data_IF_049548151408
#
_entry.id   IF_049548151408
#
_cell.length_a   1.000
_cell.length_b   1.000
_cell.length_c   1.000
_cell.angle_alpha   90.00
_cell.angle_beta   90.00
_cell.angle_gamma   90.00
#
_symmetry.space_group_name_H-M   'P 1'
#
loop_
_entity.id
_entity.type
_entity.pdbx_description
1 polymer ?
#
# COMPACT_ATOMS: atom_id res chain seq x y z
N UNK A 1 2.44 8.54 -10.05
CA UNK A 1 0.94 8.19 -10.84
C UNK A 1 0.98 6.27 -10.68
N UNK A 2 2.55 5.70 -10.65
CA UNK A 2 2.41 4.73 -10.70
C UNK A 2 2.54 3.74 -9.07
N UNK A 3 3.20 4.48 -8.41
CA UNK A 3 3.17 4.36 -6.73
C UNK A 3 1.52 4.21 -5.78
N UNK A 4 1.70 3.96 -4.64
CA UNK A 4 0.71 3.73 -4.00
C UNK A 4 0.09 5.06 -3.40
N UNK A 5 1.44 6.24 -3.05
CA UNK A 5 1.01 7.80 -2.86
C UNK A 5 0.40 8.60 -3.58
N UNK A 6 0.50 8.06 -5.16
CA UNK A 6 -0.21 8.69 -6.39
C UNK A 6 0.30 10.31 -6.81
N UNK A 7 0.38 10.47 -7.75
CA UNK A 7 0.68 12.01 -8.30
C UNK A 7 -0.15 13.02 -8.36
N UNK A 8 -0.42 13.75 -8.63
CA UNK A 8 -0.77 15.50 -8.82
C UNK A 8 -0.83 15.17 -10.11
N UNK A 9 -1.05 14.90 -11.13
CA UNK A 9 -0.33 15.17 -12.71
C UNK A 9 -1.35 16.54 -13.45
N UNK A 10 -2.23 16.86 -12.48
CA UNK A 10 -3.20 17.85 -13.65
C UNK A 10 -3.31 18.94 -12.67
N UNK A 11 -2.47 19.64 -11.75
CA UNK A 11 -2.37 20.88 -11.30
C UNK A 11 -3.26 22.12 -11.96
N UNK A 12 -4.11 22.71 -11.48
CA UNK A 12 -4.86 22.97 -10.32
C UNK A 12 -5.61 21.83 -9.67
N UNK A 13 -6.39 20.65 -10.35
CA UNK A 13 -6.86 19.90 -10.00
C UNK A 13 -6.58 18.85 -8.87
N UNK A 14 -7.57 18.98 -7.83
CA UNK A 14 -7.28 18.22 -6.40
C UNK A 14 -6.85 16.88 -6.80
N UNK A 15 -7.12 16.51 -8.03
CA UNK A 15 -7.02 14.43 -8.25
C UNK A 15 -5.77 14.32 -8.11
N UNK A 16 -4.98 13.30 -7.41
CA UNK A 16 -4.39 12.06 -7.62
C UNK A 16 -4.73 10.91 -8.41
N UNK A 17 -3.86 11.01 -8.98
CA UNK A 17 -3.46 9.33 -9.67
C UNK A 17 -2.92 8.49 -9.32
N UNK A 18 -2.99 7.45 -9.01
CA UNK A 18 -2.22 6.49 -8.17
C UNK A 18 -2.76 5.08 -8.73
N UNK A 19 -1.85 4.36 -9.98
CA UNK A 19 -2.01 3.09 -10.16
C UNK A 19 -1.73 1.98 -9.38
N UNK A 20 -1.00 2.27 -8.41
CA UNK A 20 -0.61 1.16 -7.25
C UNK A 20 -0.29 -0.20 -8.02
N UNK A 21 1.02 -0.20 -9.31
CA UNK A 21 1.50 -1.27 -9.71
C UNK A 21 3.13 -1.23 -9.59
N UNK A 22 3.70 -0.32 -8.94
CA UNK A 22 4.77 -0.33 -8.54
C UNK A 22 5.37 0.35 -6.98
N UNK A 23 6.00 -0.48 -6.37
CA UNK A 23 6.66 -0.24 -4.98
C UNK A 23 7.55 1.46 -5.09
N UNK A 24 7.38 1.71 -4.25
CA UNK A 24 8.24 3.26 -4.33
C UNK A 24 9.58 2.94 -4.93
N UNK A 25 10.67 1.64 -4.15
CA UNK A 25 11.77 1.54 -4.58
C UNK A 25 11.71 0.28 -5.16
N UNK A 26 11.68 0.36 -6.82
CA UNK A 26 11.24 -0.97 -7.34
C UNK A 26 13.45 -0.97 -7.99
N UNK A 27 13.90 -2.43 -7.41
CA UNK A 27 15.51 -2.14 -7.88
C UNK A 27 15.24 -2.48 -9.68
N UNK A 28 14.56 -3.56 -9.86
CA UNK A 28 14.14 -3.81 -11.41
C UNK A 28 13.44 -2.85 -12.21
N UNK A 29 12.64 -2.13 -11.77
CA UNK A 29 13.21 -0.11 -12.70
C UNK A 29 14.14 0.04 -12.60
N UNK A 30 14.44 0.62 -11.57
CA UNK A 30 15.64 1.81 -11.11
C UNK A 30 16.74 1.09 -11.71
N UNK A 31 17.41 -0.20 -11.01
CA UNK A 31 19.04 -0.60 -11.58
C UNK A 31 19.04 -0.44 -13.40
N UNK A 32 18.27 -1.23 -13.95
CA UNK A 32 17.92 -0.79 -15.46
C UNK A 32 18.25 0.52 -16.25
N UNK A 33 17.35 1.08 -15.83
CA UNK A 33 17.27 2.62 -16.14
C UNK A 33 18.48 3.26 -15.56
N UNK A 34 19.04 3.15 -14.25
CA UNK A 34 20.42 3.91 -13.74
C UNK A 34 21.94 3.17 -14.92
N UNK A 35 21.66 1.84 -15.05
CA UNK A 35 22.66 1.27 -15.33
C UNK A 35 22.51 1.89 -17.20
N UNK A 36 21.48 2.51 -17.90
CA UNK A 36 21.72 2.98 -19.34
C UNK A 36 22.19 4.61 -19.41
N UNK A 37 21.43 5.31 -18.36
CA UNK A 37 21.79 6.89 -18.11
C UNK A 37 23.35 6.89 -17.58
N UNK A 38 23.76 6.12 -16.87
CA UNK A 38 25.52 6.18 -16.83
C UNK A 38 26.22 5.63 -17.99
N UNK A 39 25.41 4.69 -18.85
CA UNK A 39 26.22 4.40 -20.34
C UNK A 39 26.17 5.44 -20.97
N UNK A 40 25.08 6.07 -21.01
CA UNK A 40 24.58 7.58 -21.88
C UNK A 40 25.54 8.51 -21.32
N UNK A 41 25.56 9.03 -20.16
CA UNK A 41 26.67 9.54 -19.45
C UNK A 41 28.07 9.46 -20.15
N UNK A 42 28.53 8.44 -20.42
CA UNK A 42 30.03 8.28 -20.54
C UNK A 42 30.24 8.61 -21.93
N UNK A 43 29.19 8.79 -22.61
CA UNK A 43 29.12 9.06 -24.04
C UNK A 43 29.08 10.46 -24.34
N UNK A 44 30.10 10.79 -26.01
CA UNK A 44 29.73 12.52 -26.49
C UNK A 44 28.74 12.95 -26.89
N UNK A 45 27.80 14.16 -26.55
CA UNK A 45 26.53 14.37 -26.74
C UNK A 45 26.15 14.46 -28.56
N UNK A 46 27.26 14.38 -28.91
CA UNK A 46 27.25 13.99 -30.28
C UNK A 46 27.02 12.31 -30.85
N UNK A 47 27.22 11.64 -29.95
CA UNK A 47 27.08 10.20 -30.45
C UNK A 47 26.12 9.67 -30.24
N UNK A 48 26.19 8.76 -31.76
CA UNK A 48 24.73 7.93 -31.89
C UNK A 48 24.45 7.08 -31.10
N UNK A 49 25.64 6.33 -30.07
CA UNK A 49 25.91 5.45 -29.06
C UNK A 49 24.56 6.04 -27.90
N UNK A 50 25.15 7.80 -27.78
CA UNK A 50 24.41 7.97 -26.38
C UNK A 50 22.76 8.05 -26.77
N UNK A 51 22.56 8.74 -27.73
CA UNK A 51 21.15 8.56 -28.28
C UNK A 51 20.25 6.82 -28.14
N UNK A 52 21.00 6.17 -28.49
CA UNK A 52 20.85 4.61 -27.96
C UNK A 52 20.60 4.32 -26.92
N UNK A 53 21.97 4.78 -25.99
CA UNK A 53 21.49 4.34 -24.80
C UNK A 53 20.53 5.14 -24.36
N UNK A 54 19.82 6.33 -24.18
CA UNK A 54 19.03 7.11 -23.45
C UNK A 54 17.59 6.45 -24.00
N UNK A 55 17.47 6.11 -25.14
CA UNK A 55 16.37 5.91 -25.83
C UNK A 55 15.96 4.16 -25.65
N UNK A 56 17.43 3.39 -25.31
CA UNK A 56 16.95 2.19 -24.92
C UNK A 56 16.65 2.12 -23.09
N UNK A 57 17.57 3.31 -22.29
CA UNK A 57 16.79 3.44 -20.66
C UNK A 57 15.22 3.58 -20.78
N UNK A 58 15.02 5.06 -21.54
CA UNK A 58 13.62 4.92 -21.73
C UNK A 58 12.37 4.02 -22.16
N UNK A 59 12.40 3.04 -23.30
CA UNK A 59 12.05 2.54 -23.37
C UNK A 59 11.84 1.12 -22.65
N UNK A 60 13.04 0.27 -22.07
CA UNK A 60 13.00 -0.81 -21.67
C UNK A 60 12.09 -0.19 -19.89
N UNK A 61 12.34 0.84 -19.31
CA UNK A 61 12.23 1.45 -17.83
C UNK A 61 9.99 1.67 -18.27
N UNK A 62 9.88 1.61 -19.46
CA UNK A 62 8.23 2.02 -19.92
C UNK A 62 7.48 1.12 -20.56
N UNK A 63 8.29 0.06 -20.91
CA UNK A 63 7.92 -1.24 -21.20
C UNK A 63 7.50 -2.08 -19.79
N UNK A 64 8.85 -1.83 -18.79
CA UNK A 64 8.15 -2.19 -17.67
C UNK A 64 7.56 -1.83 -16.64
N UNK A 65 7.70 -0.44 -16.48
CA UNK A 65 5.81 0.00 -16.38
C UNK A 65 4.74 -0.92 -16.90
N UNK A 66 4.20 -1.08 -18.14
CA UNK A 66 3.46 -1.22 -18.89
C UNK A 66 3.24 -2.65 -18.15
N UNK A 67 4.39 -3.43 -18.28
CA UNK A 67 4.15 -5.22 -17.50
C UNK A 67 3.57 -4.94 -16.23
N UNK A 68 4.14 -4.23 -15.44
CA UNK A 68 3.44 -3.86 -13.84
C UNK A 68 2.01 -4.05 -13.82
N UNK A 69 1.18 -3.20 -14.90
CA UNK A 69 -0.27 -2.59 -14.80
C UNK A 69 -0.71 -3.97 -15.19
N UNK A 70 -0.08 -4.62 -16.41
CA UNK A 70 -0.28 -6.36 -16.33
C UNK A 70 -0.59 -7.11 -15.08
N UNK A 71 0.46 -7.51 -14.68
CA UNK A 71 0.72 -8.20 -13.14
C UNK A 71 -0.23 -7.10 -12.49
N UNK A 72 -0.54 -6.10 -12.12
CA UNK A 72 -1.32 -6.03 -11.26
C UNK A 72 -2.81 -6.41 -11.85
N UNK A 73 -2.76 -6.24 -12.86
CA UNK A 73 -4.60 -6.83 -13.24
C UNK A 73 -4.49 -7.86 -12.77
N UNK A 74 -3.65 -9.43 -13.22
CA UNK A 74 -3.53 -10.01 -13.39
C UNK A 74 -3.78 -10.62 -11.42
N UNK A 75 -3.16 -10.34 -10.39
CA UNK A 75 -2.25 -10.48 -9.19
C UNK A 75 -4.43 -9.77 -8.36
N UNK A 76 -4.91 -8.96 -9.27
CA UNK A 76 -6.07 -8.15 -8.69
C UNK A 76 -7.63 -9.56 -9.45
N UNK A 77 -7.61 -9.98 -10.30
CA UNK A 77 -8.05 -11.09 -10.81
C UNK A 77 -8.43 -12.32 -9.91
N UNK A 78 -6.90 -12.91 -9.08
CA UNK A 78 -7.11 -13.82 -8.76
C UNK A 78 -7.07 -13.14 -7.24
N UNK A 79 -7.29 -12.53 -6.30
CA UNK A 79 -8.03 -12.12 -5.48
C UNK A 79 -9.15 -12.13 -5.61
N UNK A 80 -10.15 -11.38 -6.49
CA UNK A 80 -11.18 -11.47 -6.56
C UNK A 80 -12.12 -12.84 -6.93
N UNK A 81 -11.32 -13.93 -7.65
CA UNK A 81 -11.46 -15.05 -7.63
C UNK A 81 -11.42 -15.75 -6.73
N UNK A 82 -10.47 -15.47 -5.78
CA UNK A 82 -10.33 -16.39 -4.34
C UNK A 82 -11.72 -15.87 -3.13
N UNK A 83 -11.81 -14.47 -3.73
CA UNK A 83 -13.37 -13.83 -2.57
C UNK A 83 -14.64 -14.69 -3.18
N UNK A 84 -14.72 -14.84 -4.16
CA UNK A 84 -15.37 -15.11 -5.09
C UNK A 84 -15.92 -17.13 -4.40
N UNK A 85 -15.07 -17.70 -4.80
CA UNK A 85 -14.50 -19.11 -4.04
C UNK A 85 -14.94 -18.95 -3.33
N UNK A 86 -14.52 -18.06 -2.10
CA UNK A 86 -14.56 -18.04 -0.72
C UNK A 86 -16.49 -17.57 -0.18
N UNK A 87 -16.97 -17.02 -1.26
CA UNK A 87 -18.38 -16.75 -1.03
C UNK A 87 -17.94 -15.50 -0.08
N UNK A 88 -17.07 -14.68 -0.36
CA UNK A 88 -16.80 -13.29 0.78
C UNK A 88 -17.36 -12.36 0.28
N UNK A 89 -18.25 -11.75 0.65
CA UNK A 89 -19.14 -10.44 -0.07
C UNK A 89 -17.70 -9.32 0.87
N UNK A 90 -18.10 -8.03 -0.48
CA UNK A 90 -16.91 -7.20 -0.05
C UNK A 90 -17.42 -5.77 -1.02
N UNK A 91 -17.01 -4.74 -0.31
CA UNK A 91 -17.33 -3.41 -1.03
C UNK A 91 -16.39 -3.05 -1.96
N UNK A 92 -15.38 -3.21 -1.35
CA UNK A 92 -13.87 -2.41 -2.23
C UNK A 92 -12.85 -3.32 -2.58
N UNK A 93 -12.02 -3.42 -3.02
CA UNK A 93 -10.68 -4.23 -2.76
C UNK A 93 -9.89 -3.01 -3.52
N UNK A 94 -8.57 -3.12 -2.88
CA UNK A 94 -7.29 -2.21 -3.10
C UNK A 94 -5.88 -3.51 -3.17
N UNK A 95 -5.56 -3.79 -4.71
CA UNK A 95 -4.21 -4.33 -4.73
C UNK A 95 -2.92 -3.50 -5.24
N UNK A 96 -2.21 -3.90 -4.07
CA UNK A 96 -0.64 -3.65 -4.30
C UNK A 96 0.54 -4.35 -4.20
N UNK A 97 1.31 -4.13 -5.35
CA UNK A 97 2.87 -5.16 -4.83
C UNK A 97 3.32 -4.90 -3.51
N UNK A 98 3.80 -5.89 -3.31
CA UNK A 98 4.74 -6.05 -1.88
C UNK A 98 6.10 -5.10 -1.80
N UNK A 99 7.07 -4.77 -0.76
CA UNK A 99 8.06 -4.30 -0.62
C UNK A 99 9.13 -4.71 -1.57
N UNK A 100 9.76 -3.74 -2.99
CA UNK A 100 11.10 -4.23 -3.64
C UNK A 100 10.27 -5.23 -4.86
N UNK A 101 9.73 -5.73 -4.91
CA UNK A 101 9.10 -6.44 -6.34
C UNK A 101 7.82 -6.53 -6.65
N UNK A 102 7.62 -7.05 -7.77
CA UNK A 102 6.38 -6.97 -8.69
C UNK A 102 5.38 -8.68 -8.09
N UNK A 103 6.48 -9.22 -7.88
CA UNK A 103 6.01 -11.09 -8.01
C UNK A 103 4.70 -11.23 -7.01
N UNK A 104 5.16 -10.84 -5.33
CA UNK A 104 4.32 -10.93 -4.25
C UNK A 104 3.28 -9.50 -4.18
N UNK A 105 2.06 -9.88 -4.36
CA UNK A 105 1.21 -8.85 -4.17
C UNK A 105 0.13 -9.16 -2.62
N UNK A 106 -0.54 -7.84 -2.42
CA UNK A 106 -1.09 -7.92 -1.07
C UNK A 106 -2.44 -6.98 -1.38
N UNK A 107 -3.51 -7.49 -1.10
CA UNK A 107 -4.91 -6.90 -1.12
C UNK A 107 -5.80 -6.77 0.02
N UNK A 108 -5.87 -5.88 0.35
CA UNK A 108 -6.66 -5.08 1.85
C UNK A 108 -8.02 -5.02 0.56
N UNK A 109 -8.91 -5.90 1.71
CA UNK A 109 -10.24 -6.03 1.21
C UNK A 109 -11.55 -5.36 2.39
N UNK A 110 -12.00 -4.45 1.78
CA UNK A 110 -13.53 -3.85 2.46
C UNK A 110 -14.64 -4.49 2.44
N UNK A 111 -15.21 -5.12 3.82
CA UNK A 111 -16.30 -6.15 3.62
C UNK A 111 -17.00 -4.86 4.58
N UNK A 112 -18.26 -5.55 5.16
CA UNK A 112 -19.51 -4.76 6.15
C UNK A 112 -18.91 -4.70 7.38
N UNK A 113 -18.05 -5.32 8.04
CA UNK A 113 -17.89 -5.17 9.19
C UNK A 113 -16.26 -5.06 9.48
N UNK A 114 -15.46 -5.91 8.63
CA UNK A 114 -13.87 -6.18 8.70
C UNK A 114 -12.92 -5.82 7.68
N UNK A 115 -12.10 -5.83 7.52
CA UNK A 115 -11.04 -5.39 6.53
C UNK A 115 -10.50 -6.76 6.67
N UNK A 116 -10.23 -7.31 5.02
CA UNK A 116 -9.58 -8.48 4.89
C UNK A 116 -8.05 -8.06 4.52
N UNK A 117 -7.30 -8.80 4.88
CA UNK A 117 -5.73 -8.57 4.28
C UNK A 117 -5.23 -10.30 3.65
N UNK A 118 -5.12 -10.43 2.13
CA UNK A 118 -4.25 -11.18 1.77
C UNK A 118 -3.24 -11.14 0.44
N UNK A 119 -2.23 -12.41 0.59
CA UNK A 119 -1.25 -12.42 -0.04
C UNK A 119 -0.84 -13.30 -1.36
N UNK A 120 -0.69 -12.82 -1.98
CA UNK A 120 -0.43 -13.72 -3.18
C UNK A 120 0.60 -13.63 -4.16
N UNK A 121 1.61 -14.46 -4.54
CA UNK A 121 2.56 -15.01 -5.49
C UNK A 121 2.69 -15.53 -6.49
N UNK A 122 2.83 -14.96 -8.08
CA UNK A 122 2.66 -15.99 -8.92
C UNK A 122 3.43 -16.94 -8.88
N UNK A 123 3.99 -17.72 -7.75
CA UNK A 123 4.43 -18.51 -7.77
C UNK A 123 3.50 -19.68 -6.62
N UNK A 124 2.73 -19.38 -6.08
CA UNK A 124 1.84 -19.90 -5.11
C UNK A 124 0.99 -20.84 -5.70
N UNK A 125 0.61 -22.12 -5.14
CA UNK A 125 -0.27 -22.95 -5.77
C UNK A 125 -0.92 -23.49 -4.45
N UNK A 126 -1.25 -22.86 -3.68
CA UNK A 126 -2.06 -23.17 -2.41
C UNK A 126 -3.33 -21.99 -2.84
N UNK A 127 -4.04 -21.82 -1.73
CA UNK A 127 -5.30 -20.96 -2.34
C UNK A 127 -5.23 -20.02 -1.36
N UNK A 128 -5.69 -18.38 -1.92
CA UNK A 128 -5.18 -17.46 -1.19
C UNK A 128 -6.17 -17.05 0.61
N UNK A 129 -5.11 -16.99 0.98
CA UNK A 129 -5.74 -16.95 2.55
C UNK A 129 -5.94 -15.80 3.35
N UNK A 130 -7.22 -15.24 3.54
CA UNK A 130 -7.61 -14.01 3.87
C UNK A 130 -7.42 -13.96 5.27
N UNK A 131 -6.73 -12.77 6.25
CA UNK A 131 -7.11 -12.59 7.42
C UNK A 131 -7.68 -11.34 7.62
N UNK A 132 -8.78 -11.92 8.70
CA UNK A 132 -9.55 -10.84 9.05
C UNK A 132 -9.34 -9.86 9.63
N UNK A 133 -9.57 -8.05 9.99
CA UNK A 133 -9.49 -7.59 11.19
C UNK A 133 -10.72 -6.55 11.51
N UNK A 134 -11.25 -6.59 12.71
CA UNK A 134 -12.49 -5.91 12.65
C UNK A 134 -12.11 -4.18 12.74
N UNK A 135 -13.00 -3.73 11.89
CA UNK A 135 -13.35 -2.13 11.63
C UNK A 135 -13.34 -1.43 13.30
N UNK A 136 -13.90 -2.00 14.32
CA UNK A 136 -14.48 -1.07 15.46
C UNK A 136 -14.51 0.05 15.44
N UNK A 137 -15.10 0.81 14.59
CA UNK A 137 -15.17 2.02 14.25
C UNK A 137 -15.87 2.66 14.95
N UNK A 138 -16.76 1.88 15.85
CA UNK A 138 -17.55 2.32 16.67
C UNK A 138 -16.83 2.66 18.43
N UNK A 139 -15.63 2.25 18.58
CA UNK A 139 -14.87 2.80 19.75
C UNK A 139 -14.49 4.49 19.50
N UNK A 140 -14.70 4.62 17.96
CA UNK A 140 -14.42 6.41 18.07
C UNK A 140 -15.49 7.04 18.10
N UNK A 141 -16.44 6.50 17.87
CA UNK A 141 -17.98 7.27 17.11
C UNK A 141 -17.71 8.80 18.22
N UNK A 142 -17.68 8.97 19.31
CA UNK A 142 -17.31 10.13 19.82
C UNK A 142 -16.26 11.50 19.06
N UNK A 143 -15.34 10.75 18.88
CA UNK A 143 -14.13 11.22 18.37
C UNK A 143 -14.50 11.99 17.24
N UNK A 144 -14.82 11.05 16.17
CA UNK A 144 -15.08 11.11 14.45
C UNK A 144 -15.02 12.60 14.47
N UNK A 145 -15.69 13.71 15.25
CA UNK A 145 -15.99 14.67 14.99
C UNK A 145 -14.26 15.62 15.14
N UNK A 146 -13.87 15.14 15.64
CA UNK A 146 -12.83 15.77 16.04
C UNK A 146 -11.89 16.50 14.67
N UNK A 147 -11.36 17.52 14.74
CA UNK A 147 -10.56 17.74 13.36
C UNK A 147 -9.29 16.67 13.26
N UNK A 148 -8.86 16.41 13.85
CA UNK A 148 -7.84 15.92 13.70
C UNK A 148 -7.72 14.35 13.37
N UNK A 149 -8.91 13.90 14.23
CA UNK A 149 -9.61 12.54 13.76
C UNK A 149 -10.12 12.72 12.35
N UNK A 150 -10.74 13.76 11.71
CA UNK A 150 -11.28 13.61 10.43
C UNK A 150 -10.33 13.68 9.98
N UNK A 151 -9.25 14.33 9.99
CA UNK A 151 -7.77 14.18 9.07
C UNK A 151 -6.70 13.17 8.92
N UNK A 152 -7.40 12.33 9.96
CA UNK A 152 -6.57 10.46 10.00
C UNK A 152 -7.07 9.87 9.19
N UNK A 153 -8.97 10.11 9.12
CA UNK A 153 -9.51 9.55 8.46
C UNK A 153 -9.39 9.45 7.05
N UNK A 154 -9.27 10.91 6.49
CA UNK A 154 -8.66 10.98 5.19
C UNK A 154 -7.55 10.93 4.61
N UNK A 155 -6.83 10.93 5.45
CA UNK A 155 -5.20 10.83 5.20
C UNK A 155 -5.49 8.82 5.01
N UNK A 156 -5.96 8.11 5.73
CA UNK A 156 -5.79 6.87 5.42
C UNK A 156 -7.18 6.62 4.56
N UNK A 157 -7.67 7.58 4.15
CA UNK A 157 -8.86 7.26 3.24
C UNK A 157 -9.87 6.42 3.35
N UNK A 158 -10.05 5.90 4.77
CA UNK A 158 -11.08 5.36 5.25
C UNK A 158 -10.35 3.77 5.45
N UNK A 159 -9.04 3.00 4.95
CA UNK A 159 -8.82 1.91 5.20
C UNK A 159 -7.85 1.95 6.76
N UNK A 160 -8.79 1.88 7.48
CA UNK A 160 -8.33 2.18 9.56
C UNK A 160 -8.95 1.30 9.79
N UNK A 161 -8.46 0.58 11.36
CA UNK A 161 -8.82 0.04 12.27
C UNK A 161 -8.83 0.07 13.49
N UNK A 162 -9.50 0.11 14.61
CA UNK A 162 -9.14 0.36 15.63
C UNK A 162 -8.98 -0.70 16.92
N UNK A 163 -7.98 -0.19 17.15
CA UNK A 163 -7.95 -1.92 18.56
C UNK A 163 -7.64 -1.28 19.89
N UNK A 164 -7.95 -1.85 21.26
CA UNK A 164 -8.26 -1.63 22.62
C UNK A 164 -7.35 -2.84 23.14
N UNK A 165 -5.76 -2.05 23.53
CA UNK A 165 -5.37 -2.72 24.51
C UNK A 165 -4.80 -1.80 25.61
N UNK A 166 -5.46 -3.09 26.83
CA UNK A 166 -5.52 -2.15 28.24
C UNK A 166 -6.41 -1.26 28.15
N UNK A 167 -6.10 0.18 28.15
CA UNK A 167 -6.87 1.44 28.83
C UNK A 167 -6.78 2.42 27.24
N UNK A 168 -6.08 1.75 26.21
CA UNK A 168 -5.42 2.82 25.24
C UNK A 168 -6.05 2.48 23.86
N UNK A 169 -6.53 3.00 22.96
CA UNK A 169 -7.29 2.96 21.56
C UNK A 169 -6.29 3.41 20.88
N UNK A 170 -6.17 2.38 19.97
CA UNK A 170 -4.62 2.87 18.51
C UNK A 170 -5.42 2.31 17.25
N UNK A 171 -5.00 3.74 16.47
CA UNK A 171 -5.36 3.46 15.22
C UNK A 171 -4.83 3.25 14.38
N UNK A 172 -5.15 2.14 13.53
CA UNK A 172 -3.98 1.76 12.47
C UNK A 172 -4.45 1.72 11.27
N UNK A 173 -3.12 2.21 10.41
CA UNK A 173 -3.47 2.71 9.16
C UNK A 173 -3.06 1.32 8.40
N UNK A 174 -4.18 0.51 7.43
CA UNK A 174 -4.02 -0.57 6.81
C UNK A 174 -3.52 -0.23 5.35
N UNK A 175 -3.34 1.02 4.89
CA UNK A 175 -3.13 1.02 3.67
C UNK A 175 -1.56 0.70 3.42
N UNK A 176 -0.45 0.48 4.13
CA UNK A 176 0.16 -0.17 3.88
C UNK A 176 1.16 -1.51 4.67
N UNK A 177 -0.32 -2.54 5.22
CA UNK A 177 0.03 -3.55 5.48
C UNK A 177 -0.23 -4.00 7.07
N UNK A 178 0.47 -4.85 7.06
CA UNK A 178 0.91 -5.49 8.25
C UNK A 178 2.40 -6.36 8.75
N UNK A 179 3.27 -5.91 9.20
CA UNK A 179 4.56 -6.09 9.41
C UNK A 179 5.07 -7.88 9.58
N UNK A 180 3.64 -8.29 10.08
CA UNK A 180 3.73 -9.82 10.40
C UNK A 180 2.71 -10.74 9.11
N UNK A 181 2.97 -11.79 8.90
CA UNK A 181 2.03 -12.61 8.44
C UNK A 181 1.19 -13.35 9.50
N UNK A 182 1.94 -13.53 10.88
CA UNK A 182 1.06 -13.72 11.77
C UNK A 182 -0.69 -13.56 12.28
N UNK A 183 -1.89 -14.02 11.67
CA UNK A 183 -3.12 -13.27 12.05
C UNK A 183 -2.80 -12.66 12.84
N UNK A 184 -2.27 -13.52 14.47
CA UNK A 184 -2.50 -12.85 15.68
C UNK A 184 -1.52 -11.87 16.28
N UNK A 185 -0.60 -11.54 15.57
CA UNK A 185 0.28 -10.11 15.35
C UNK A 185 -0.28 -9.24 15.17
N UNK A 186 -1.21 -8.41 15.13
CA UNK A 186 -1.86 -7.21 14.70
C UNK A 186 -0.74 -5.95 14.89
N UNK A 187 0.44 -6.70 14.52
CA UNK A 187 1.74 -5.61 14.02
C UNK A 187 1.60 -4.67 12.33
N UNK A 188 0.31 -3.78 12.95
CA UNK A 188 0.49 -2.71 11.35
C UNK A 188 2.01 -1.91 11.51
N UNK A 189 2.19 -1.46 9.88
CA UNK A 189 3.03 -0.44 9.85
C UNK A 189 2.97 1.13 10.72
N UNK A 190 1.89 1.14 10.47
CA UNK A 190 1.57 2.48 11.18
C UNK A 190 0.21 2.57 12.10
N UNK A 191 0.72 2.41 13.34
CA UNK A 191 0.00 2.52 14.15
C UNK A 191 0.61 3.82 15.31
N UNK A 192 -0.92 4.41 15.69
CA UNK A 192 -0.76 5.53 16.76
C UNK A 192 -1.45 5.41 17.51
N UNK A 193 -1.16 5.80 19.02
CA UNK A 193 -1.69 5.70 20.10
C UNK A 193 -3.02 6.81 20.24
N UNK A 194 -3.91 7.01 20.44
CA UNK A 194 -5.40 8.29 21.00
C UNK A 194 -5.21 7.87 22.34
N UNK A 195 -4.55 9.51 22.49
CA UNK A 195 -4.57 10.13 23.90
C UNK A 195 -5.64 11.15 23.83
N UNK A 196 -6.98 10.90 24.63
CA UNK A 196 -8.28 11.85 24.65
C UNK A 196 -7.87 12.53 25.72
N UNK A 197 -7.42 13.82 26.13
CA UNK A 197 -7.88 14.82 27.18
C UNK A 197 -9.13 14.84 27.57
N UNK A 198 -9.50 15.10 29.04
CA UNK A 198 -10.50 15.71 29.62
C UNK A 198 -11.49 16.67 28.71
N UNK A 199 -10.61 17.39 28.15
CA UNK A 199 -11.11 18.83 27.28
C UNK A 199 -10.92 18.21 25.85
N UNK A 200 -11.48 17.05 25.37
CA UNK A 200 -11.74 17.16 24.04
C UNK A 200 -10.66 16.75 23.06
N UNK A 201 -9.21 17.29 23.42
CA UNK A 201 -8.10 17.54 22.67
C UNK A 201 -7.24 15.92 22.40
N UNK A 202 -7.14 15.62 21.10
CA UNK A 202 -6.56 14.28 20.31
C UNK A 202 -5.24 14.33 20.64
N UNK A 203 -4.04 13.41 20.95
CA UNK A 203 -3.25 13.55 20.41
C UNK A 203 -2.98 11.94 20.20
N UNK A 204 -2.39 12.03 18.40
CA UNK A 204 -1.66 10.99 18.46
C UNK A 204 -0.38 10.74 18.40
N UNK A 205 0.26 9.60 18.77
CA UNK A 205 1.93 9.28 19.28
C UNK A 205 2.31 8.24 18.30
N UNK A 206 3.06 8.27 17.16
CA UNK A 206 3.57 6.69 16.73
C UNK A 206 3.73 5.65 17.34
N UNK A 207 3.20 4.45 17.70
CA UNK A 207 3.80 3.73 18.48
C UNK A 207 5.14 3.25 18.02
N UNK A 208 6.71 3.05 17.95
CA UNK A 208 7.54 2.76 17.70
C UNK A 208 7.48 1.45 18.52
N UNK A 209 7.57 0.44 17.86
CA UNK A 209 7.97 -0.98 17.99
C UNK A 209 9.37 -1.49 18.54
N UNK A 210 9.46 -1.54 19.45
CA UNK A 210 10.99 -2.19 20.22
C UNK A 210 11.24 -3.60 19.26
N UNK A 211 12.18 -4.18 18.82
CA UNK A 211 12.32 -4.77 18.47
C UNK A 211 12.46 -6.32 19.16
N UNK A 212 11.97 -6.35 20.06
CA UNK A 212 11.64 -7.31 21.44
C UNK A 212 10.48 -8.20 20.88
N UNK A 213 9.53 -7.79 20.30
CA UNK A 213 8.34 -8.58 20.37
C UNK A 213 7.91 -9.33 18.88
N UNK A 214 9.09 -9.76 17.93
CA UNK A 214 9.04 -10.43 16.95
C UNK A 214 9.24 -11.93 17.01
#
# INVERSE_FOLDING_TARGET
AFTTWGTQLFWPLGTRLAFKSIFVIDPLYTVPFMVFLILALFQKRTSKKRRFYNTMGLVVSSSYLVLTLLLKWAAHSKFEDALKEQKISFKQIDTRPSPLNTILWSANVETDDDFLIGHYSFFDTKPIAFVSYPKNHQLIDELVQNEKMQRMISISKGWYTITKSDNTLYYNDLRFGVLSLNPKAQNFVFQYSIDSNSDGHIKFEETLKNKDDA
#
